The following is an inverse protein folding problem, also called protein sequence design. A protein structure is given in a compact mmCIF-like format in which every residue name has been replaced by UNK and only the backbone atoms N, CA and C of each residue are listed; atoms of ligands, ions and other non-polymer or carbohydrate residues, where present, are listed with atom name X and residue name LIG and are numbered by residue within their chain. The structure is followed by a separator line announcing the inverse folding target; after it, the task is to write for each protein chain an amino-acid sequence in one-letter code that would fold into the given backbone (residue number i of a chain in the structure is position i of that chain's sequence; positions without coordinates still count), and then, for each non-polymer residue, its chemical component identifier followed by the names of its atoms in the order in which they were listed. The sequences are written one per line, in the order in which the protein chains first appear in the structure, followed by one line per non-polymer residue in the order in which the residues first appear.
data_IF_452878558319
#
_entry.id   IF_452878558319
#
_cell.length_a   1.000
_cell.length_b   1.000
_cell.length_c   1.000
_cell.angle_alpha   90.00
_cell.angle_beta   90.00
_cell.angle_gamma   90.00
#
_symmetry.space_group_name_H-M   'P 1'
#
loop_
_entity.id
_entity.type
_entity.pdbx_description
1 polymer ?
#
# COMPACT_ATOMS: atom_id res chain seq x y z
N UNK A 1 -9.98 5.63 -13.79
CA UNK A 1 -8.82 5.31 -14.73
C UNK A 1 -7.42 5.81 -13.68
N UNK A 2 -7.88 6.98 -13.33
CA UNK A 2 -6.47 7.42 -12.40
C UNK A 2 -5.97 6.34 -11.34
N UNK A 3 -6.94 5.79 -10.17
CA UNK A 3 -6.02 4.57 -9.66
C UNK A 3 -5.74 4.12 -10.19
N UNK A 4 -5.78 2.93 -11.64
CA UNK A 4 -5.23 2.01 -12.32
C UNK A 4 -3.58 2.74 -12.51
N UNK A 5 -3.70 4.16 -13.25
CA UNK A 5 -2.75 4.51 -13.49
C UNK A 5 -1.68 4.91 -12.37
N UNK A 6 -2.29 4.91 -11.68
CA UNK A 6 -0.77 5.60 -10.21
C UNK A 6 -0.24 4.03 -9.48
N UNK A 7 -1.21 2.85 -9.91
CA UNK A 7 -0.78 1.97 -9.12
C UNK A 7 0.00 1.34 -10.34
N UNK A 8 -0.02 1.74 -11.74
CA UNK A 8 1.25 1.26 -12.30
C UNK A 8 2.40 2.22 -12.44
N UNK A 9 2.02 3.02 -12.06
CA UNK A 9 3.52 4.55 -11.98
C UNK A 9 4.17 3.57 -10.64
N UNK A 10 3.61 3.91 -9.67
CA UNK A 10 4.26 3.01 -8.63
C UNK A 10 5.08 1.88 -8.28
N UNK A 11 4.43 0.77 -9.46
CA UNK A 11 4.96 -0.26 -9.41
C UNK A 11 5.97 -0.28 -10.94
N UNK A 12 6.33 0.68 -11.37
CA UNK A 12 6.92 0.49 -12.66
C UNK A 12 8.43 1.37 -11.45
N UNK A 13 8.16 2.47 -10.19
CA UNK A 13 9.03 2.80 -9.51
C UNK A 13 9.79 1.80 -8.47
N UNK A 14 8.80 1.13 -7.99
CA UNK A 14 9.01 0.07 -7.28
C UNK A 14 10.04 -0.88 -7.84
N UNK A 15 9.91 -1.60 -8.94
CA UNK A 15 10.75 -2.44 -9.59
C UNK A 15 12.00 -1.51 -10.03
N UNK A 16 12.29 -0.08 -10.56
CA UNK A 16 13.08 0.44 -10.38
C UNK A 16 14.20 0.64 -9.72
N UNK A 17 13.48 0.22 -8.41
CA UNK A 17 14.82 0.83 -7.29
C UNK A 17 14.85 -0.90 -6.58
N UNK A 18 14.57 -1.97 -6.80
CA UNK A 18 14.58 -3.27 -6.41
C UNK A 18 14.91 -3.86 -7.01
N UNK A 19 16.49 -4.05 -7.07
CA UNK A 19 17.36 -4.85 -7.71
C UNK A 19 17.58 -6.84 -7.56
N UNK A 20 15.82 -7.09 -6.98
CA UNK A 20 16.41 -8.45 -6.33
C UNK A 20 15.17 -8.85 -7.44
N UNK A 21 14.57 -8.42 -8.45
CA UNK A 21 13.13 -8.87 -9.12
C UNK A 21 13.83 -9.67 -10.31
N UNK A 22 13.23 -10.84 -10.56
CA UNK A 22 13.79 -11.70 -11.18
C UNK A 22 12.74 -11.90 -12.60
N UNK A 23 12.77 -12.45 -13.58
CA UNK A 23 11.51 -12.79 -14.88
C UNK A 23 10.52 -13.72 -14.33
N UNK A 24 9.76 -12.77 -13.35
CA UNK A 24 8.40 -13.94 -13.08
C UNK A 24 7.32 -12.47 -12.68
N UNK A 25 6.06 -13.35 -13.21
CA UNK A 25 5.01 -12.11 -12.39
C UNK A 25 4.83 -12.22 -10.93
N UNK A 26 5.23 -10.99 -10.55
CA UNK A 26 5.11 -9.99 -8.99
C UNK A 26 3.13 -9.84 -8.97
N UNK A 27 2.60 -9.65 -7.71
CA UNK A 27 1.64 -8.96 -7.59
C UNK A 27 1.90 -7.58 -6.77
N UNK A 28 0.98 -6.66 -7.05
CA UNK A 28 1.54 -5.33 -6.73
C UNK A 28 1.54 -5.03 -4.96
N UNK A 29 2.77 -4.86 -4.75
CA UNK A 29 2.88 -4.84 -3.19
C UNK A 29 2.25 -3.91 -2.23
N UNK A 30 1.71 -4.32 -1.19
CA UNK A 30 0.47 -3.96 -0.25
C UNK A 30 0.72 -2.36 0.18
N UNK A 31 1.58 -2.05 0.64
CA UNK A 31 2.07 -0.28 0.64
C UNK A 31 2.05 -0.18 -0.84
N UNK A 32 2.06 -0.62 -2.14
CA UNK A 32 1.34 0.38 -3.22
C UNK A 32 0.18 0.81 -3.32
N UNK A 33 -0.31 -0.26 -3.15
CA UNK A 33 -2.10 -0.08 -2.92
C UNK A 33 -2.63 0.71 -2.23
N UNK A 34 -2.11 0.70 -1.01
CA UNK A 34 -2.42 1.09 0.20
C UNK A 34 -2.36 2.54 0.00
N UNK A 35 -0.97 3.37 -0.61
CA UNK A 35 -0.67 4.30 -0.94
C UNK A 35 -1.58 4.91 -1.92
N UNK A 36 -1.90 4.20 -3.03
CA UNK A 36 -3.20 5.04 -3.76
C UNK A 36 -4.04 5.15 -3.16
N UNK A 37 -4.98 3.77 -2.35
CA UNK A 37 -5.78 4.31 -1.66
C UNK A 37 -5.95 5.65 -0.54
N UNK A 38 -4.87 5.85 0.30
CA UNK A 38 -4.41 6.82 1.24
C UNK A 38 -4.81 8.34 -0.28
N UNK A 39 -3.92 8.54 -1.54
CA UNK A 39 -4.14 9.35 -1.93
C UNK A 39 -5.62 9.72 -2.71
N UNK A 40 -5.97 8.75 -2.81
CA UNK A 40 -7.79 8.41 -3.25
C UNK A 40 -8.31 9.16 -2.46
N UNK A 41 -8.56 8.62 -0.80
CA UNK A 41 -9.20 9.05 0.11
C UNK A 41 -9.17 10.72 0.22
N UNK A 42 -7.65 10.95 0.64
CA UNK A 42 -7.54 12.53 0.50
C UNK A 42 -7.66 13.39 -0.67
N UNK A 43 -7.77 12.75 -1.92
CA UNK A 43 -8.23 13.34 -2.98
C UNK A 43 -9.94 13.76 -2.83
N UNK A 44 -10.54 13.10 -2.22
CA UNK A 44 -12.09 13.43 -2.03
C UNK A 44 -12.41 13.65 -0.38
N UNK A 45 -11.19 14.21 0.20
CA UNK A 45 -11.37 14.89 1.62
C UNK A 45 -12.37 13.76 2.25
N UNK A 46 -11.82 12.65 2.60
CA UNK A 46 -12.81 11.53 3.08
C UNK A 46 -11.54 11.20 4.26
N UNK A 47 -11.29 11.34 5.35
CA UNK A 47 -10.75 11.30 6.31
C UNK A 47 -11.24 9.85 7.19
N UNK A 48 -10.10 9.28 7.68
CA UNK A 48 -10.17 7.66 8.53
C UNK A 48 -9.66 7.77 9.63
N UNK A 49 -9.88 6.90 10.64
CA UNK A 49 -9.17 6.64 12.02
C UNK A 49 -7.94 6.08 11.41
N UNK A 50 -7.05 6.00 12.59
CA UNK A 50 -5.94 5.67 13.00
C UNK A 50 -6.16 4.66 14.35
N UNK A 51 -5.00 3.42 13.93
CA UNK A 51 -5.23 2.60 15.13
C UNK A 51 -4.41 2.84 16.23
N UNK A 52 -4.90 3.28 17.34
CA UNK A 52 -4.03 3.59 18.49
C UNK A 52 -2.64 2.29 18.99
N UNK A 53 -1.93 3.15 19.64
CA UNK A 53 -0.89 1.90 20.25
C UNK A 53 -1.37 0.59 20.70
N UNK A 54 -2.31 0.71 21.61
CA UNK A 54 -3.38 -0.15 22.46
C UNK A 54 -3.71 -1.13 21.59
N UNK A 55 -4.57 -0.77 20.42
CA UNK A 55 -5.32 -1.65 19.26
C UNK A 55 -4.22 -2.06 18.52
N UNK A 56 -3.29 -1.57 17.89
CA UNK A 56 -2.09 -2.10 17.49
C UNK A 56 -1.37 -3.15 17.96
N UNK A 57 -1.09 -3.18 19.07
CA UNK A 57 -0.65 -4.51 20.42
C UNK A 57 -1.68 -5.16 20.44
N UNK A 58 -2.72 -4.75 21.07
CA UNK A 58 -3.89 -5.99 21.00
C UNK A 58 -4.49 -6.78 20.12
N UNK A 59 -4.37 -5.98 18.38
CA UNK A 59 -4.18 -6.98 17.13
C UNK A 59 -2.62 -7.78 16.71
N UNK A 60 -1.83 -7.74 17.17
CA UNK A 60 -0.73 -8.56 17.21
C UNK A 60 -0.28 -9.53 18.47
N UNK A 61 -1.59 -9.32 19.66
CA UNK A 61 -0.89 -10.05 20.83
C UNK A 61 -1.52 -11.42 20.72
N UNK A 62 -2.10 -11.87 19.59
CA UNK A 62 -2.46 -13.21 19.53
C UNK A 62 -1.57 -14.14 18.40
N UNK A 63 -0.21 -14.20 18.27
CA UNK A 63 0.69 -15.19 17.55
C UNK A 63 0.85 -16.39 18.38
N UNK A 64 0.24 -17.81 17.36
CA UNK A 64 0.61 -19.03 17.71
C UNK A 64 1.39 -19.18 16.58
#
# INVERSE_FOLDING_TARGET
MDMTFALQALSLEYMLNDTTLTGKVYNVPEIIDKKVATIKLNSLGVEIDELTEEQNVYLNSWQI
#
